data_IF_886143428671
#
_entry.id   IF_886143428671
#
_cell.length_a   1.000
_cell.length_b   1.000
_cell.length_c   1.000
_cell.angle_alpha   90.00
_cell.angle_beta   90.00
_cell.angle_gamma   90.00
#
_symmetry.space_group_name_H-M   'P 1'
#
loop_
_entity.id
_entity.type
_entity.pdbx_description
1 polymer ?
#
# COMPACT_ATOMS: atom_id res chain seq x y z
N UNK A 1 -9.78 -13.77 5.92
CA UNK A 1 -11.12 -12.75 6.62
C UNK A 1 -10.78 -12.52 8.01
N UNK A 2 -9.94 -13.14 8.82
CA UNK A 2 -10.16 -12.93 9.83
C UNK A 2 -9.87 -12.23 11.37
N UNK A 3 -8.83 -11.30 10.18
CA UNK A 3 -8.17 -9.96 10.99
C UNK A 3 -9.59 -8.83 10.82
N UNK A 4 -10.33 -8.94 9.66
CA UNK A 4 -11.55 -7.83 9.58
C UNK A 4 -12.55 -8.40 11.13
N UNK A 5 -12.83 -9.67 10.94
CA UNK A 5 -13.90 -10.06 12.37
C UNK A 5 -13.43 -9.50 13.21
N UNK A 6 -11.52 -9.90 14.06
CA UNK A 6 -11.17 -9.12 14.99
C UNK A 6 -11.79 -7.69 15.36
N UNK A 7 -11.17 -6.82 14.50
CA UNK A 7 -11.94 -5.30 13.86
C UNK A 7 -13.41 -5.40 14.27
N UNK A 8 -14.44 -6.05 13.75
CA UNK A 8 -15.78 -5.92 13.69
C UNK A 8 -16.07 -6.07 15.04
N UNK A 9 -15.38 -7.17 15.64
CA UNK A 9 -15.74 -7.47 17.13
C UNK A 9 -14.73 -6.32 18.28
N UNK A 10 -14.67 -5.27 18.24
CA UNK A 10 -13.56 -4.27 18.86
C UNK A 10 -12.74 -4.62 20.09
N UNK A 11 -11.94 -5.60 18.92
CA UNK A 11 -10.65 -5.79 19.48
C UNK A 11 -9.98 -4.60 20.23
N UNK A 12 -9.25 -5.37 21.16
CA UNK A 12 -8.15 -3.54 21.33
C UNK A 12 -6.70 -3.80 20.50
N UNK A 13 -6.29 -2.65 20.72
CA UNK A 13 -5.26 -2.07 19.40
C UNK A 13 -4.00 -2.82 19.87
N UNK A 14 -3.74 -3.76 21.13
CA UNK A 14 -2.63 -4.33 21.54
C UNK A 14 -2.71 -5.88 20.78
N UNK A 15 -4.52 -6.49 20.76
CA UNK A 15 -5.02 -7.71 20.41
C UNK A 15 -4.62 -7.49 18.96
N UNK A 16 -5.02 -6.41 18.49
CA UNK A 16 -4.95 -6.19 16.66
C UNK A 16 -3.26 -7.12 16.45
N UNK A 17 -2.71 -5.77 17.45
CA UNK A 17 -0.62 -6.00 17.05
C UNK A 17 -0.21 -7.07 17.20
N UNK A 18 -0.70 -7.91 18.32
CA UNK A 18 -0.34 -9.07 18.41
C UNK A 18 -0.73 -10.24 17.19
N UNK A 19 -1.51 -9.92 16.72
CA UNK A 19 -1.95 -10.89 14.82
C UNK A 19 -1.31 -10.05 14.47
N UNK A 20 -0.80 -9.02 14.06
CA UNK A 20 0.39 -8.57 12.85
C UNK A 20 1.79 -8.61 13.23
N UNK A 21 1.86 -9.62 14.26
CA UNK A 21 3.12 -9.85 14.82
C UNK A 21 3.29 -11.46 14.25
N UNK A 22 2.32 -12.09 14.22
CA UNK A 22 2.46 -13.32 14.20
C UNK A 22 2.80 -13.32 12.70
N UNK A 23 3.72 -13.76 12.20
CA UNK A 23 4.24 -13.99 10.94
C UNK A 23 3.77 -14.53 9.88
N UNK A 24 2.69 -16.13 10.58
CA UNK A 24 2.02 -16.51 9.20
C UNK A 24 0.85 -15.66 9.24
N UNK A 25 0.32 -15.19 9.14
CA UNK A 25 -1.24 -13.87 9.45
C UNK A 25 -0.60 -13.07 8.75
N UNK A 26 0.10 -12.57 9.13
CA UNK A 26 0.78 -11.12 8.85
C UNK A 26 1.26 -10.99 7.16
N UNK A 27 1.95 -12.63 7.03
CA UNK A 27 2.54 -12.52 5.55
C UNK A 27 1.38 -12.89 4.84
N UNK A 28 0.42 -13.59 5.38
CA UNK A 28 -0.88 -14.06 4.49
C UNK A 28 -1.78 -12.82 3.90
N UNK A 29 -1.65 -11.88 4.91
CA UNK A 29 -2.64 -10.56 4.77
C UNK A 29 -1.50 -9.82 3.95
N UNK A 30 -0.22 -9.86 3.77
CA UNK A 30 0.16 -9.10 2.60
C UNK A 30 0.47 -9.82 1.25
N UNK A 31 0.77 -11.22 1.44
CA UNK A 31 0.24 -11.26 -0.16
C UNK A 31 -1.30 -11.40 -0.26
N UNK A 32 -2.54 -11.38 0.39
CA UNK A 32 -3.86 -11.16 -0.09
C UNK A 32 -3.53 -9.71 -0.54
N UNK A 33 -2.94 -8.48 0.24
CA UNK A 33 -3.24 -7.50 -0.89
C UNK A 33 -2.08 -6.79 -1.99
N UNK A 34 -1.29 -7.57 -1.95
CA UNK A 34 -0.34 -7.95 -3.27
C UNK A 34 -1.44 -8.58 -4.45
N UNK A 35 -1.99 -9.61 -4.27
CA UNK A 35 -3.31 -10.16 -5.30
C UNK A 35 -4.01 -9.25 -5.99
N UNK A 36 -4.65 -8.21 -4.47
CA UNK A 36 -5.68 -7.37 -4.53
C UNK A 36 -4.63 -5.99 -5.90
N UNK A 37 -3.66 -5.95 -5.19
CA UNK A 37 -3.42 -4.89 -6.25
C UNK A 37 -2.92 -4.88 -7.35
N UNK A 38 -2.06 -6.36 -7.65
CA UNK A 38 -2.13 -7.20 -9.19
C UNK A 38 -3.33 -6.80 -9.69
N UNK A 39 -4.29 -7.66 -9.34
CA UNK A 39 -5.98 -7.45 -10.10
C UNK A 39 -6.88 -6.09 -10.81
N UNK A 40 -6.40 -5.12 -9.70
CA UNK A 40 -6.59 -3.82 -10.00
C UNK A 40 -5.77 -3.43 -11.12
N UNK A 41 -4.44 -3.48 -10.75
CA UNK A 41 -3.32 -2.90 -12.15
C UNK A 41 -4.40 -3.96 -13.52
N UNK A 42 -3.98 -4.77 -13.38
CA UNK A 42 -4.60 -5.74 -14.28
C UNK A 42 -5.91 -5.56 -15.25
N UNK A 43 -7.17 -4.98 -14.22
CA UNK A 43 -8.45 -4.90 -14.72
C UNK A 43 -8.34 -2.91 -15.48
N UNK A 44 -7.71 -2.65 -14.80
CA UNK A 44 -7.23 -1.07 -15.40
C UNK A 44 -6.28 -0.92 -15.68
N UNK A 45 -6.05 -1.94 -16.63
CA UNK A 45 -4.27 -2.02 -17.19
C UNK A 45 -3.89 -1.28 -18.81
N UNK A 46 -5.12 -0.50 -19.21
CA UNK A 46 -5.13 0.49 -20.17
C UNK A 46 -4.50 2.25 -19.48
N UNK A 47 -5.09 2.30 -18.36
CA UNK A 47 -4.52 3.24 -17.68
C UNK A 47 -3.19 3.01 -17.15
N UNK A 48 -2.71 1.81 -16.64
CA UNK A 48 -1.57 2.21 -15.84
C UNK A 48 -0.46 1.55 -16.91
N UNK A 49 -1.05 1.33 -18.08
CA UNK A 49 0.36 0.70 -18.83
C UNK A 49 1.85 1.96 -19.74
N UNK A 50 0.79 3.39 -18.56
CA UNK A 50 1.76 4.67 -19.55
C UNK A 50 2.61 4.77 -18.32
N UNK A 51 2.72 4.08 -17.09
CA UNK A 51 3.25 4.79 -15.89
C UNK A 51 4.00 3.26 -15.79
N UNK A 52 4.16 2.43 -16.68
CA UNK A 52 5.29 0.89 -16.50
C UNK A 52 6.56 1.74 -17.21
N UNK A 53 7.61 1.28 -16.85
CA UNK A 53 8.90 1.44 -17.40
C UNK A 53 9.04 0.26 -17.85
N UNK A 54 10.12 0.04 -18.72
CA UNK A 54 11.02 -0.62 -19.33
C UNK A 54 10.08 -1.66 -20.30
N UNK A 55 9.14 -1.16 -21.49
CA UNK A 55 8.18 -1.84 -22.50
C UNK A 55 7.56 -3.45 -22.14
N UNK A 56 7.47 -3.41 -20.40
CA UNK A 56 6.82 -4.40 -20.10
C UNK A 56 5.36 -4.29 -20.64
N UNK A 57 4.85 -5.07 -20.25
CA UNK A 57 2.74 -5.01 -20.27
C UNK A 57 2.48 -5.10 -18.56
N UNK A 58 1.41 -4.66 -18.22
CA UNK A 58 0.76 -4.84 -17.38
C UNK A 58 0.90 -6.06 -16.33
N UNK A 59 0.51 -7.14 -17.09
CA UNK A 59 1.01 -8.56 -16.85
C UNK A 59 1.98 -8.92 -15.97
N UNK A 60 3.25 -8.49 -17.05
CA UNK A 60 4.57 -8.80 -16.66
C UNK A 60 4.91 -7.95 -15.11
N UNK A 61 4.88 -6.61 -15.39
CA UNK A 61 4.86 -6.05 -14.13
C UNK A 61 4.45 -6.45 -12.96
N UNK A 62 3.09 -6.85 -13.01
CA UNK A 62 2.31 -7.67 -11.66
C UNK A 62 3.40 -8.79 -11.49
N UNK A 63 3.39 -9.92 -12.10
CA UNK A 63 4.57 -11.02 -12.03
C UNK A 63 5.02 -10.65 -11.92
N UNK A 64 6.04 -9.99 -12.04
CA UNK A 64 7.71 -9.07 -11.54
C UNK A 64 7.89 -8.74 -10.39
N UNK A 65 7.14 -7.85 -10.26
CA UNK A 65 6.64 -6.67 -9.20
C UNK A 65 6.04 -6.33 -8.39
N UNK A 66 4.87 -7.39 -8.12
CA UNK A 66 3.53 -6.96 -7.34
C UNK A 66 3.38 -8.33 -6.59
N UNK A 67 3.41 -9.17 -7.50
CA UNK A 67 3.08 -10.37 -6.80
C UNK A 67 3.88 -11.06 -5.90
N UNK A 68 5.11 -11.18 -6.08
CA UNK A 68 6.24 -11.70 -5.40
C UNK A 68 6.14 -10.90 -3.89
N UNK A 69 6.44 -11.61 -2.92
CA UNK A 69 7.15 -11.35 -1.82
C UNK A 69 8.17 -10.41 -1.47
N UNK A 70 8.27 -9.85 -0.78
CA UNK A 70 9.87 -9.26 -0.98
C UNK A 70 10.30 -8.01 -1.76
N UNK A 71 9.20 -7.75 -2.60
CA UNK A 71 9.34 -6.56 -3.78
C UNK A 71 8.91 -5.33 -3.41
N UNK A 72 9.93 -4.47 -3.80
CA UNK A 72 9.31 -3.17 -3.33
C UNK A 72 8.34 -2.80 -3.62
N UNK A 73 7.74 -1.35 -2.84
CA UNK A 73 6.57 -0.90 -3.41
C UNK A 73 6.39 0.70 -3.72
N UNK A 74 6.29 1.20 -4.64
CA UNK A 74 5.86 2.50 -4.90
C UNK A 74 4.46 3.22 -5.03
N UNK A 75 4.68 4.45 -5.82
CA UNK A 75 3.25 4.95 -6.43
C UNK A 75 2.01 4.36 -7.03
N UNK A 76 2.30 3.22 -7.69
CA UNK A 76 1.75 2.57 -8.92
C UNK A 76 0.75 1.48 -7.63
N UNK A 77 1.57 1.39 -7.02
CA UNK A 77 1.16 0.25 -5.90
C UNK A 77 0.20 0.91 -5.15
N UNK A 78 0.93 1.64 -4.61
CA UNK A 78 -0.16 2.45 -3.48
C UNK A 78 -1.68 3.06 -4.18
N UNK A 79 -1.64 3.76 -5.46
CA UNK A 79 -2.47 4.18 -5.95
C UNK A 79 -4.12 2.91 -6.14
N UNK A 80 -3.00 1.71 -6.96
CA UNK A 80 -4.22 0.48 -7.26
C UNK A 80 -4.17 0.16 -5.96
N UNK A 81 -3.81 -0.55 -4.82
CA UNK A 81 -4.76 -0.81 -3.20
C UNK A 81 -5.54 0.13 -3.47
N UNK A 82 -5.17 1.41 -3.19
CA UNK A 82 -6.62 2.59 -2.32
C UNK A 82 -7.10 2.63 -3.33
N UNK A 83 -7.23 2.26 -4.89
CA UNK A 83 -8.64 2.16 -5.40
C UNK A 83 -9.57 0.98 -5.30
N UNK A 84 -8.73 0.46 -5.02
CA UNK A 84 -8.98 -1.43 -5.16
C UNK A 84 -9.79 -1.59 -3.73
N UNK A 85 -9.66 -0.62 -2.75
CA UNK A 85 -9.75 -0.66 -1.05
C UNK A 85 -10.95 0.43 -1.06
N UNK A 86 -11.28 1.22 -2.02
CA UNK A 86 -12.06 2.46 -2.03
C UNK A 86 -11.20 3.25 -0.27
N UNK A 87 -10.07 3.58 -0.12
CA UNK A 87 -9.27 3.60 0.90
C UNK A 87 -8.80 5.24 0.38
N UNK A 88 -8.67 6.46 1.64
CA UNK A 88 -7.66 7.29 1.58
C UNK A 88 -6.47 6.98 2.41
N UNK A 89 -5.52 7.22 1.79
CA UNK A 89 -4.03 7.26 2.56
C UNK A 89 -3.30 8.58 1.90
N UNK A 90 -2.52 9.13 3.46
CA UNK A 90 -2.10 10.13 2.90
C UNK A 90 -0.16 9.77 3.44
N UNK A 91 1.05 10.13 2.19
CA UNK A 91 2.39 9.78 2.75
C UNK A 91 2.82 10.65 2.79
N UNK A 92 3.27 11.02 3.94
CA UNK A 92 4.54 12.14 3.90
C UNK A 92 5.95 11.59 3.24
N UNK A 93 6.64 12.02 2.17
CA UNK A 93 7.61 11.86 1.65
C UNK A 93 8.90 12.69 2.58
N UNK A 94 9.94 11.97 2.97
CA UNK A 94 10.59 12.53 3.71
C UNK A 94 11.87 12.11 3.02
N UNK A 95 12.41 13.11 1.57
CA UNK A 95 13.89 12.97 1.51
C UNK A 95 14.52 14.13 2.03
N UNK A 96 16.14 13.97 1.53
CA UNK A 96 16.88 14.63 1.42
C UNK A 96 16.92 16.34 1.16
N UNK A 97 15.71 16.86 0.54
CA UNK A 97 15.05 18.12 0.35
C UNK A 97 16.14 18.92 1.32
N UNK A 98 16.33 20.41 0.95
CA UNK A 98 17.09 21.61 1.72
C UNK A 98 15.52 22.22 2.55
N UNK A 99 15.10 22.04 3.56
CA UNK A 99 14.53 22.72 4.29
C UNK A 99 13.34 22.10 5.64
N UNK A 100 13.79 20.69 5.95
CA UNK A 100 12.77 20.21 6.80
C UNK A 100 11.98 20.30 6.38
N UNK A 101 11.32 20.03 5.71
CA UNK A 101 9.52 20.37 5.62
C UNK A 101 9.73 18.58 4.47
N UNK A 102 8.66 17.98 5.04
CA UNK A 102 7.84 16.82 4.31
C UNK A 102 7.15 17.11 3.49
N UNK A 103 7.24 15.84 2.41
CA UNK A 103 6.10 16.77 1.02
C UNK A 103 4.74 15.72 1.29
N UNK A 104 3.40 15.99 1.70
CA UNK A 104 2.95 14.83 1.90
C UNK A 104 2.08 15.42 0.48
N UNK A 105 1.47 13.73 -0.03
CA UNK A 105 0.88 13.33 -0.98
C UNK A 105 -0.63 12.55 -0.44
N UNK A 106 -0.92 12.44 -1.23
CA UNK A 106 -3.06 11.93 -0.96
C UNK A 106 -3.57 11.23 -1.78
N UNK A 107 -3.74 10.06 -1.68
CA UNK A 107 -4.52 9.12 -2.58
C UNK A 107 -5.59 8.68 -1.92
N UNK A 108 -6.49 8.68 -3.19
CA UNK A 108 -6.79 9.48 -3.97
C UNK A 108 -6.50 11.27 -3.90
N UNK A 109 -6.05 11.92 -5.14
CA UNK A 109 -5.99 13.16 -4.50
C UNK A 109 -7.48 13.71 -4.07
N UNK A 110 -7.79 14.90 -3.06
CA UNK A 110 -8.59 15.61 -2.91
C UNK A 110 -9.73 15.20 -1.67
N UNK A 111 -9.30 13.74 -1.32
CA UNK A 111 -9.76 12.68 -0.31
C UNK A 111 -9.29 13.42 1.16
N UNK A 112 -10.38 13.09 1.95
CA UNK A 112 -9.74 13.23 2.95
C UNK A 112 -9.34 11.82 3.91
N UNK A 113 -7.60 11.93 3.94
CA UNK A 113 -6.73 10.63 4.54
C UNK A 113 -7.74 9.97 6.41
N UNK A 114 -7.59 8.95 6.36
CA UNK A 114 -7.54 8.56 7.81
C UNK A 114 -6.69 7.52 7.94
N UNK A 115 -5.87 7.43 7.09
CA UNK A 115 -4.49 6.63 6.88
C UNK A 115 -2.97 7.13 7.14
N UNK A 116 -1.95 7.35 7.87
CA UNK A 116 -0.93 8.33 7.31
C UNK A 116 -0.07 7.80 7.88
N UNK A 117 1.13 7.85 6.62
CA UNK A 117 2.26 6.52 6.18
C UNK A 117 3.82 7.94 6.23
N UNK A 118 4.52 7.45 6.78
CA UNK A 118 5.85 7.83 6.52
C UNK A 118 6.78 7.13 5.27
N UNK A 119 6.97 8.02 4.10
CA UNK A 119 8.24 6.95 2.98
C UNK A 119 9.13 7.99 3.87
N UNK A 120 10.48 6.77 3.98
CA UNK A 120 11.73 7.11 3.66
C UNK A 120 12.08 5.95 2.87
N UNK A 121 13.77 6.51 1.99
CA UNK A 121 14.47 5.53 1.12
C UNK A 121 14.15 4.24 1.57
N UNK A 122 13.43 2.76 0.99
CA UNK A 122 13.30 2.24 1.18
C UNK A 122 12.40 1.60 2.43
N UNK A 123 11.49 2.55 3.18
CA UNK A 123 10.89 2.16 4.09
C UNK A 123 9.74 2.51 3.98
N UNK A 124 8.71 2.11 4.85
CA UNK A 124 7.10 2.96 5.45
C UNK A 124 6.93 3.00 6.86
N UNK A 125 6.93 3.25 7.18
CA UNK A 125 6.43 3.71 8.69
C UNK A 125 5.18 4.43 8.93
N UNK A 126 3.82 3.54 9.95
CA UNK A 126 3.16 4.34 10.23
C UNK A 126 2.54 5.56 11.23
N UNK A 127 2.20 6.73 10.69
CA UNK A 127 2.07 8.41 11.69
C UNK A 127 0.70 8.44 12.44
N UNK A 128 0.89 8.70 13.35
CA UNK A 128 -0.37 8.95 14.06
C UNK A 128 -0.21 10.35 14.20
N UNK A 129 -1.39 11.42 14.24
CA UNK A 129 -1.85 12.39 14.63
C UNK A 129 -1.84 12.66 16.08
#
# INVERSE_FOLDING_TARGET
>A
MDLIEQVEKQTSVADLLASFNDQSTSDYLVVYLRLLTSGYLQRESKFFEHFIEGGRTVKEFCQQEVEPMCKESDHIHIIALAQALRVSIQVEYMDRGEGGATNPHVFPEGSEPKVYLLYRPGHYDILYK
#
